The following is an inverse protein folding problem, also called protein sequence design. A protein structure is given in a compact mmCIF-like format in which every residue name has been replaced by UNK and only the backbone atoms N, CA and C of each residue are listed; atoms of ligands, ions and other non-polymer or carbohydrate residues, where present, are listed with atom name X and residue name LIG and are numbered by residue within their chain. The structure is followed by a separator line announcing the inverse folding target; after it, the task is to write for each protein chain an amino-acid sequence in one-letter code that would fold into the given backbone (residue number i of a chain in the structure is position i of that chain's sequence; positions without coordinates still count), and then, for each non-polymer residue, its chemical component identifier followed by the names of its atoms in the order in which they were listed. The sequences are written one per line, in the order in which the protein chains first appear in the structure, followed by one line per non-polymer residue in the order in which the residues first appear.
data_IF_271604080690
#
_entry.id   IF_271604080690
#
_cell.length_a   1.000
_cell.length_b   1.000
_cell.length_c   1.000
_cell.angle_alpha   90.00
_cell.angle_beta   90.00
_cell.angle_gamma   90.00
#
_symmetry.space_group_name_H-M   'P 1'
#
loop_
_entity.id
_entity.type
_entity.pdbx_description
1 polymer ?
#
# COMPACT_ATOMS: atom_id res chain seq x y z
N UNK A 1 -17.30 29.29 10.09
CA UNK A 1 -16.71 28.04 9.33
C UNK A 1 -17.98 27.21 9.21
N UNK A 2 -18.28 26.78 7.89
CA UNK A 2 -19.32 26.05 7.50
C UNK A 2 -19.09 24.55 6.68
N UNK A 3 -18.74 23.78 7.50
CA UNK A 3 -18.44 22.11 6.28
C UNK A 3 -19.50 21.46 5.48
N UNK A 4 -20.24 21.46 3.99
CA UNK A 4 -21.45 20.25 3.79
C UNK A 4 -20.56 19.82 2.79
N UNK A 5 -21.50 18.53 2.44
CA UNK A 5 -20.68 17.61 1.77
C UNK A 5 -21.25 17.43 0.36
N UNK A 6 -21.22 17.85 -0.82
CA UNK A 6 -21.98 18.17 -1.91
C UNK A 6 -21.55 16.59 -2.81
N UNK A 7 -22.75 15.71 -2.92
CA UNK A 7 -22.57 14.30 -3.22
C UNK A 7 -22.32 14.14 -4.92
N UNK A 8 -23.18 15.31 -5.61
CA UNK A 8 -22.77 14.88 -7.11
C UNK A 8 -21.15 15.25 -7.31
N UNK A 9 -20.74 15.99 -6.97
CA UNK A 9 -18.96 15.87 -7.03
C UNK A 9 -18.11 14.89 -5.86
N UNK A 10 -18.81 14.66 -4.69
CA UNK A 10 -18.04 13.42 -3.80
C UNK A 10 -16.98 14.65 -3.09
N UNK A 11 -17.12 15.82 -2.36
CA UNK A 11 -16.17 16.83 -2.19
C UNK A 11 -16.74 17.45 -0.51
N UNK A 12 -16.01 17.48 0.05
CA UNK A 12 -16.69 18.30 1.75
C UNK A 12 -15.83 19.70 1.03
N UNK A 13 -17.11 20.69 1.21
CA UNK A 13 -16.74 21.97 0.68
C UNK A 13 -16.88 23.18 1.88
N UNK A 14 -15.49 24.16 2.59
CA UNK A 14 -15.59 25.02 3.30
C UNK A 14 -15.94 25.99 2.93
N UNK A 15 -17.06 26.17 3.42
CA UNK A 15 -17.30 28.39 3.79
C UNK A 15 -17.05 28.90 4.78
N UNK A 16 -15.94 29.76 4.69
CA UNK A 16 -15.56 30.24 5.71
C UNK A 16 -14.81 32.08 5.41
N UNK A 17 -15.21 31.99 6.05
CA UNK A 17 -14.81 34.34 6.49
C UNK A 17 -13.11 34.12 5.87
N UNK A 18 -13.15 35.46 5.76
CA UNK A 18 -11.85 35.47 5.71
C UNK A 18 -10.82 35.22 6.56
N UNK A 19 -11.41 35.65 8.07
CA UNK A 19 -10.29 35.36 9.16
C UNK A 19 -9.89 33.95 9.20
N UNK A 20 -11.46 33.46 8.84
CA UNK A 20 -11.29 31.65 9.20
C UNK A 20 -10.23 30.29 7.87
N UNK A 21 -10.18 31.23 6.72
CA UNK A 21 -9.24 30.91 5.72
C UNK A 21 -8.16 30.31 6.10
N UNK A 22 -7.42 30.41 7.27
CA UNK A 22 -6.45 30.26 7.45
C UNK A 22 -6.51 28.51 8.21
N UNK A 23 -7.81 28.28 8.77
CA UNK A 23 -8.22 27.26 9.53
C UNK A 23 -8.33 25.48 8.30
N UNK A 24 -9.44 26.38 6.97
CA UNK A 24 -9.09 24.98 6.10
C UNK A 24 -8.02 24.96 5.29
N UNK A 25 -6.98 26.02 5.44
CA UNK A 25 -5.45 26.21 4.87
C UNK A 25 -4.57 25.46 5.93
N UNK A 26 -4.72 25.21 7.01
CA UNK A 26 -3.90 24.35 7.82
C UNK A 26 -4.63 22.77 7.90
N UNK A 27 -5.75 23.00 7.04
CA UNK A 27 -6.32 21.21 7.20
C UNK A 27 -5.97 20.72 5.55
N UNK A 28 -4.96 21.45 4.92
CA UNK A 28 -4.78 21.37 3.50
C UNK A 28 -6.13 21.16 3.00
N UNK A 29 -7.32 21.95 2.92
CA UNK A 29 -8.19 21.80 2.19
C UNK A 29 -7.46 22.65 1.02
N UNK A 30 -7.77 22.70 -0.65
CA UNK A 30 -7.83 23.36 -1.68
C UNK A 30 -8.60 24.27 -1.97
N UNK A 31 -7.79 25.44 -2.36
CA UNK A 31 -9.25 26.59 -2.86
C UNK A 31 -9.46 26.70 -4.18
N UNK A 32 -10.86 26.60 -4.32
CA UNK A 32 -11.56 26.70 -5.83
C UNK A 32 -11.82 28.44 -5.79
N UNK A 33 -10.99 29.39 -7.07
CA UNK A 33 -11.25 30.39 -7.25
C UNK A 33 -12.60 30.87 -7.69
N UNK A 34 -12.82 30.00 -8.29
CA UNK A 34 -14.26 30.23 -9.24
C UNK A 34 -15.21 29.89 -8.77
N UNK A 35 -15.56 29.04 -7.58
CA UNK A 35 -16.63 29.02 -6.32
C UNK A 35 -16.13 29.57 -5.07
N UNK A 36 -15.14 30.36 -5.19
CA UNK A 36 -14.88 31.06 -3.58
C UNK A 36 -14.86 29.90 -2.26
N UNK A 37 -14.86 28.94 -2.29
CA UNK A 37 -14.77 27.98 -1.07
C UNK A 37 -13.78 27.10 -0.92
N UNK A 38 -13.08 26.47 -0.11
CA UNK A 38 -12.58 25.45 0.34
C UNK A 38 -12.69 23.72 0.18
N UNK A 39 -12.36 23.07 -0.52
CA UNK A 39 -12.53 21.63 -0.71
C UNK A 39 -11.57 20.77 -0.37
N UNK A 40 -11.63 19.70 -0.35
CA UNK A 40 -11.27 18.49 0.01
C UNK A 40 -12.47 17.27 -0.49
N UNK A 41 -11.46 15.95 -1.16
CA UNK A 41 -12.10 15.12 -1.72
C UNK A 41 -11.81 14.07 -0.65
N UNK A 42 -10.87 14.05 0.28
CA UNK A 42 -10.08 13.47 1.13
C UNK A 42 -10.70 13.15 2.60
N UNK A 43 -11.36 12.59 2.75
CA UNK A 43 -12.49 12.15 4.25
C UNK A 43 -11.34 12.39 5.42
N UNK A 44 -10.21 12.19 5.26
CA UNK A 44 -9.03 11.98 6.37
C UNK A 44 -8.59 13.60 6.72
N UNK A 45 -8.31 14.51 5.57
CA UNK A 45 -8.59 15.95 5.85
C UNK A 45 -9.58 16.84 6.15
N UNK A 46 -10.99 15.83 6.17
CA UNK A 46 -12.10 16.58 6.51
C UNK A 46 -12.59 16.29 7.65
N UNK A 47 -12.07 15.21 8.55
CA UNK A 47 -12.45 15.12 9.45
C UNK A 47 -11.42 15.79 10.70
N UNK A 48 -10.56 16.26 10.40
CA UNK A 48 -9.76 17.17 11.33
C UNK A 48 -10.77 18.56 11.52
N UNK A 49 -11.64 18.74 10.65
CA UNK A 49 -12.86 19.96 10.72
C UNK A 49 -14.50 19.59 10.91
N UNK A 50 -14.47 18.58 11.62
CA UNK A 50 -15.54 17.78 12.18
C UNK A 50 -16.60 18.52 13.08
N UNK A 51 -15.98 19.57 13.49
CA UNK A 51 -16.64 20.65 14.57
C UNK A 51 -17.38 21.57 13.54
N UNK A 52 -17.17 21.92 12.09
CA UNK A 52 -17.64 22.34 11.60
C UNK A 52 -18.35 22.01 10.40
N UNK A 53 -18.70 20.51 10.90
CA UNK A 53 -19.85 19.50 9.56
C UNK A 53 -20.73 19.66 9.62
N UNK A 54 -21.81 20.25 8.82
CA UNK A 54 -23.14 20.21 9.07
C UNK A 54 -23.76 18.87 8.35
N UNK A 55 -25.47 18.48 8.62
CA UNK A 55 -25.68 17.40 8.97
C UNK A 55 -25.84 16.63 7.28
N UNK A 56 -25.20 17.30 6.27
CA UNK A 56 -24.85 16.49 5.08
C UNK A 56 -23.32 15.74 5.08
N UNK A 57 -22.54 16.30 6.03
CA UNK A 57 -21.12 16.10 6.09
C UNK A 57 -20.61 15.10 7.50
N UNK A 58 -21.54 15.46 8.45
CA UNK A 58 -21.08 14.53 9.83
C UNK A 58 -21.33 12.85 9.77
N UNK A 59 -22.59 12.82 8.93
CA UNK A 59 -22.60 10.93 8.89
C UNK A 59 -21.17 10.27 7.83
N UNK A 60 -21.01 11.04 6.96
CA UNK A 60 -20.18 10.35 6.04
C UNK A 60 -18.80 10.40 7.30
N UNK A 61 -18.61 12.01 7.34
CA UNK A 61 -16.84 11.97 8.20
C UNK A 61 -16.82 11.19 9.43
N UNK A 62 -18.38 10.61 9.95
CA UNK A 62 -18.03 10.07 11.72
C UNK A 62 -17.92 8.39 10.49
N UNK A 63 -18.13 7.90 10.34
CA UNK A 63 -18.39 6.73 9.28
C UNK A 63 -17.20 6.59 8.77
N UNK A 64 -16.13 7.47 8.42
CA UNK A 64 -14.66 7.52 7.69
C UNK A 64 -13.97 7.68 9.17
N UNK A 65 -14.31 8.31 10.16
CA UNK A 65 -13.64 8.37 11.15
C UNK A 65 -13.26 7.14 12.09
N UNK A 66 -14.75 6.27 12.03
CA UNK A 66 -14.78 4.93 12.64
C UNK A 66 -14.05 3.69 11.73
N UNK A 67 -14.22 3.99 10.57
CA UNK A 67 -13.63 3.33 9.78
C UNK A 67 -11.84 3.42 9.99
N UNK A 68 -11.61 4.53 9.97
CA UNK A 68 -10.38 4.96 10.30
C UNK A 68 -9.85 4.31 11.60
N UNK A 69 -10.33 4.45 12.74
CA UNK A 69 -9.79 3.96 14.22
C UNK A 69 -9.96 2.84 14.04
N UNK A 70 -10.75 2.03 13.42
CA UNK A 70 -10.92 0.70 13.19
C UNK A 70 -9.72 0.32 12.45
N UNK A 71 -9.02 0.63 11.37
CA UNK A 71 -7.97 0.62 10.30
C UNK A 71 -6.62 0.29 11.38
N UNK A 72 -6.64 1.73 12.23
CA UNK A 72 -5.39 1.68 13.25
C UNK A 72 -5.21 0.97 14.08
N UNK A 73 -6.37 0.49 14.57
CA UNK A 73 -6.51 -0.42 15.44
C UNK A 73 -6.11 -1.73 14.90
N UNK A 74 -6.36 -2.21 13.64
CA UNK A 74 -5.94 -3.40 13.28
C UNK A 74 -4.58 -3.28 12.76
N UNK A 75 -4.13 -2.22 12.47
CA UNK A 75 -2.46 -2.15 12.13
C UNK A 75 -2.24 -2.45 12.99
N UNK A 76 -2.13 -2.68 14.50
CA UNK A 76 -1.51 -2.38 15.50
C UNK A 76 -1.81 -3.83 16.53
N UNK A 77 -2.51 -4.73 15.58
CA UNK A 77 -3.44 -6.22 15.82
C UNK A 77 -1.89 -7.17 16.11
N UNK A 78 -1.93 -7.69 17.37
CA UNK A 78 -0.46 -8.28 17.95
C UNK A 78 -1.00 -9.99 17.45
N UNK A 79 -2.31 -10.13 17.36
CA UNK A 79 -2.88 -11.24 16.99
C UNK A 79 -3.59 -11.52 15.77
N UNK A 80 -4.32 -12.60 14.84
CA UNK A 80 -5.09 -12.76 14.51
C UNK A 80 -5.92 -14.06 14.12
N UNK A 81 -7.30 -14.28 14.37
CA UNK A 81 -7.92 -15.61 14.43
C UNK A 81 -8.10 -16.05 12.88
N UNK A 82 -6.72 -16.01 11.59
CA UNK A 82 -7.11 -16.03 10.56
C UNK A 82 -6.11 -17.24 10.17
N UNK A 83 -6.68 -18.50 9.36
CA UNK A 83 -6.64 -19.93 9.19
C UNK A 83 -5.53 -19.28 7.80
N UNK A 84 -4.38 -19.01 8.25
CA UNK A 84 -3.48 -18.70 6.99
C UNK A 84 -3.03 -20.38 6.81
N UNK A 85 -2.83 -20.88 5.18
CA UNK A 85 -2.06 -22.37 4.53
C UNK A 85 -0.72 -21.87 4.81
N UNK A 86 -0.30 -23.00 5.21
CA UNK A 86 1.27 -23.17 5.89
C UNK A 86 1.90 -24.29 5.52
N UNK A 87 2.93 -24.41 5.29
CA UNK A 87 3.83 -25.58 4.71
C UNK A 87 3.62 -26.54 5.65
N UNK A 88 4.02 -27.91 5.83
CA UNK A 88 3.80 -29.09 6.91
C UNK A 88 5.45 -28.60 7.58
N UNK A 89 5.46 -28.42 8.90
CA UNK A 89 6.36 -28.01 9.74
C UNK A 89 6.34 -26.88 9.93
N UNK A 90 6.24 -25.81 9.37
CA UNK A 90 6.10 -24.71 9.66
C UNK A 90 4.98 -23.58 10.46
N UNK A 91 4.84 -22.66 11.00
CA UNK A 91 3.42 -21.92 12.01
C UNK A 91 4.41 -20.08 11.67
N UNK A 92 3.30 -19.37 11.51
CA UNK A 92 3.19 -18.05 11.45
C UNK A 92 3.48 -17.57 13.08
N UNK A 93 4.40 -16.80 13.27
CA UNK A 93 3.94 -15.88 14.72
C UNK A 93 2.81 -14.97 15.04
N UNK A 94 2.50 -14.83 15.72
CA UNK A 94 0.93 -14.26 16.38
C UNK A 94 1.00 -13.00 15.27
N UNK A 95 1.92 -11.93 15.35
CA UNK A 95 2.03 -10.92 14.83
C UNK A 95 2.25 -10.94 13.23
N UNK A 96 2.97 -11.84 12.44
CA UNK A 96 2.71 -12.41 11.42
C UNK A 96 1.33 -12.58 11.03
N UNK A 97 0.39 -13.26 11.53
CA UNK A 97 -0.63 -13.38 10.99
C UNK A 97 -1.54 -12.29 11.09
N UNK A 98 -1.34 -11.27 12.17
CA UNK A 98 -2.33 -9.89 11.84
C UNK A 98 -1.70 -9.24 10.68
N UNK A 99 -0.45 -8.98 10.23
CA UNK A 99 0.13 -8.51 9.19
C UNK A 99 -0.30 -8.97 8.01
N UNK A 100 -0.91 -10.55 7.89
CA UNK A 100 -0.98 -10.88 6.71
C UNK A 100 -2.73 -10.73 6.83
N UNK A 101 -3.53 -10.46 7.72
CA UNK A 101 -4.64 -10.37 7.68
C UNK A 101 -5.00 -8.79 7.39
N UNK A 102 -4.04 -8.02 8.01
CA UNK A 102 -4.26 -6.75 7.48
C UNK A 102 -4.19 -6.34 6.23
N UNK A 103 -3.25 -6.59 5.53
CA UNK A 103 -2.65 -7.04 3.95
C UNK A 103 -3.93 -7.86 2.68
N UNK A 104 -4.06 -8.99 3.46
CA UNK A 104 -5.58 -9.73 2.54
C UNK A 104 -6.41 -8.78 2.12
N UNK A 105 -7.14 -7.96 3.62
CA UNK A 105 -8.09 -7.13 3.71
C UNK A 105 -8.07 -5.85 2.45
N UNK A 106 -6.81 -5.64 2.11
CA UNK A 106 -6.30 -4.35 1.63
C UNK A 106 -5.76 -4.64 -0.17
N UNK A 107 -6.22 -3.69 -0.99
CA UNK A 107 -5.19 -3.73 -2.15
C UNK A 107 -4.27 -3.23 -2.07
N UNK A 108 -4.03 -2.06 -1.58
CA UNK A 108 -2.69 -1.38 -1.12
C UNK A 108 -1.90 -1.64 0.41
N UNK A 109 -1.29 -2.07 0.48
CA UNK A 109 -0.52 -2.26 1.65
C UNK A 109 0.70 -1.48 2.28
N UNK A 110 0.75 -1.19 3.38
CA UNK A 110 2.59 -0.67 4.29
C UNK A 110 2.75 -1.26 4.33
N UNK A 111 3.72 -2.42 4.68
CA UNK A 111 4.17 -3.11 6.42
C UNK A 111 5.31 -2.39 6.81
N UNK A 112 5.38 -2.01 7.61
CA UNK A 112 6.68 -1.34 8.30
C UNK A 112 7.24 -1.70 9.78
N UNK A 113 7.10 -2.67 9.68
CA UNK A 113 7.17 -3.97 10.87
C UNK A 113 8.92 -3.67 10.90
N UNK A 114 9.52 -3.71 12.16
CA UNK A 114 11.31 -3.96 12.37
C UNK A 114 11.76 -4.44 11.39
N UNK A 115 13.25 -4.81 11.14
CA UNK A 115 14.32 -4.90 10.29
C UNK A 115 14.23 -6.58 11.02
N UNK A 116 14.03 -7.65 10.45
CA UNK A 116 14.24 -8.88 11.22
C UNK A 116 13.19 -10.22 11.85
N UNK A 117 11.81 -9.03 11.72
CA UNK A 117 10.42 -10.02 12.03
C UNK A 117 10.14 -10.59 11.09
N UNK A 118 10.53 -10.34 10.00
CA UNK A 118 10.08 -11.95 8.67
C UNK A 118 8.99 -11.12 7.79
N UNK A 119 9.15 -9.90 7.78
CA UNK A 119 8.22 -9.11 6.70
C UNK A 119 8.00 -10.00 5.35
N UNK A 120 8.92 -10.56 4.88
CA UNK A 120 9.29 -11.47 3.63
C UNK A 120 8.16 -12.85 3.94
N UNK A 121 7.63 -13.02 5.23
CA UNK A 121 6.93 -14.57 5.17
C UNK A 121 5.47 -13.92 5.36
N UNK A 122 5.51 -12.91 5.99
CA UNK A 122 3.88 -12.15 6.26
C UNK A 122 3.55 -12.09 4.56
N UNK A 123 4.48 -11.38 3.48
CA UNK A 123 4.39 -11.05 2.26
C UNK A 123 4.09 -12.58 1.23
N UNK A 124 4.52 -13.42 1.51
CA UNK A 124 3.85 -15.09 1.21
C UNK A 124 2.76 -15.58 1.81
N UNK A 125 2.69 -14.92 2.93
CA UNK A 125 1.53 -15.41 3.88
C UNK A 125 0.14 -15.27 3.03
N UNK A 126 0.15 -13.95 2.53
CA UNK A 126 -0.94 -12.84 1.82
C UNK A 126 -0.82 -14.02 0.53
N UNK A 127 0.19 -14.34 -0.24
CA UNK A 127 -0.15 -15.12 -1.44
C UNK A 127 -0.50 -16.41 -0.93
N UNK A 128 -0.37 -16.85 -0.22
CA UNK A 128 -0.65 -18.23 0.33
C UNK A 128 -2.44 -17.98 0.49
N UNK A 129 -2.52 -17.21 1.57
CA UNK A 129 -4.13 -16.89 1.64
C UNK A 129 -4.80 -16.75 0.53
N UNK A 130 -4.88 -16.01 -0.12
CA UNK A 130 -5.39 -15.59 -1.69
C UNK A 130 -4.99 -16.63 -2.84
N UNK A 131 -4.39 -17.54 -2.64
CA UNK A 131 -3.92 -18.28 -3.72
C UNK A 131 -3.37 -17.12 -5.08
N UNK A 132 -2.34 -16.43 -4.94
CA UNK A 132 -2.00 -16.10 -6.08
C UNK A 132 -1.23 -16.33 -6.69
N UNK A 133 -1.48 -16.28 -8.37
CA UNK A 133 -0.79 -17.01 -9.00
C UNK A 133 0.51 -16.12 -9.57
N UNK A 134 0.10 -14.88 -10.35
CA UNK A 134 1.20 -14.03 -10.84
C UNK A 134 1.70 -12.91 -9.97
N UNK A 135 2.62 -13.04 -9.50
CA UNK A 135 3.52 -11.99 -8.07
C UNK A 135 4.90 -11.45 -8.95
N UNK A 136 4.65 -10.45 -9.14
CA UNK A 136 6.37 -9.38 -8.66
C UNK A 136 7.16 -9.28 -7.62
N UNK A 137 8.17 -9.67 -7.24
CA UNK A 137 8.82 -9.42 -6.26
C UNK A 137 9.87 -8.24 -6.32
N UNK A 138 10.12 -7.03 -6.91
CA UNK A 138 10.90 -5.89 -6.44
C UNK A 138 11.83 -6.00 -5.39
N UNK A 139 13.05 -6.47 -4.92
CA UNK A 139 13.94 -6.13 -4.05
C UNK A 139 14.95 -5.60 -4.35
N UNK A 140 16.15 -5.24 -3.86
CA UNK A 140 17.61 -5.15 -3.77
C UNK A 140 18.66 -6.52 -4.17
N UNK A 141 19.18 -5.94 -4.97
CA UNK A 141 20.05 -6.93 -5.85
C UNK A 141 20.25 -8.18 -4.38
N UNK A 142 21.07 -7.80 -3.56
CA UNK A 142 21.06 -8.74 -2.70
C UNK A 142 20.18 -9.84 -1.69
N UNK A 143 18.98 -9.22 -1.77
CA UNK A 143 17.80 -9.83 -1.47
C UNK A 143 16.83 -10.93 -2.65
N UNK A 144 17.30 -11.02 -3.48
CA UNK A 144 16.89 -11.59 -4.65
C UNK A 144 17.01 -13.13 -4.14
N UNK A 145 17.90 -13.91 -3.82
CA UNK A 145 18.35 -14.82 -3.70
C UNK A 145 17.47 -15.88 -2.57
N UNK A 146 17.59 -14.72 -1.44
CA UNK A 146 16.54 -14.43 -0.11
C UNK A 146 15.45 -15.05 -0.42
N UNK A 147 14.91 -14.05 -0.87
CA UNK A 147 13.18 -13.82 -1.72
C UNK A 147 13.08 -15.47 -2.15
N UNK A 148 13.85 -15.98 -3.09
CA UNK A 148 13.93 -17.14 -3.84
C UNK A 148 13.64 -18.16 -2.72
N UNK A 149 14.90 -18.39 -1.74
CA UNK A 149 14.59 -19.68 -0.96
C UNK A 149 13.29 -19.21 0.17
N UNK A 150 12.65 -18.19 0.52
CA UNK A 150 11.51 -18.26 1.06
C UNK A 150 10.51 -18.34 0.21
N UNK A 151 10.63 -18.38 -0.80
CA UNK A 151 9.61 -18.73 -1.62
C UNK A 151 9.17 -20.64 -1.45
N UNK A 152 10.32 -20.93 -2.02
CA UNK A 152 10.73 -22.38 -2.11
C UNK A 152 10.35 -23.25 -0.61
N UNK A 153 10.43 -22.30 0.25
CA UNK A 153 10.16 -23.06 1.59
C UNK A 153 8.51 -22.77 2.24
N UNK A 154 8.08 -21.65 2.01
CA UNK A 154 6.93 -20.91 2.50
C UNK A 154 5.10 -21.12 1.24
N UNK A 155 6.01 -21.35 0.45
CA UNK A 155 5.01 -21.40 -0.30
C UNK A 155 3.89 -22.65 -0.38
N UNK A 156 2.66 -22.58 0.00
CA UNK A 156 1.88 -23.71 0.32
C UNK A 156 1.21 -24.58 -1.25
N UNK A 157 1.27 -24.02 -2.29
CA UNK A 157 1.13 -24.20 -3.57
C UNK A 157 2.62 -24.18 -4.61
N UNK A 158 2.90 -25.63 -5.63
CA UNK A 158 3.97 -25.50 -6.45
C UNK A 158 3.73 -24.04 -7.25
N UNK A 159 4.24 -23.20 -7.29
CA UNK A 159 5.00 -22.26 -8.36
C UNK A 159 6.18 -22.36 -8.62
N UNK A 160 5.60 -21.83 -10.15
CA UNK A 160 7.22 -21.46 -10.38
C UNK A 160 7.88 -20.03 -10.31
N UNK A 161 9.32 -19.95 -9.99
CA UNK A 161 9.53 -19.04 -9.45
C UNK A 161 11.06 -18.55 -10.58
N UNK A 162 11.12 -17.42 -10.29
CA UNK A 162 12.07 -16.95 -11.85
C UNK A 162 12.53 -15.61 -10.96
N UNK A 163 14.27 -15.82 -11.30
CA UNK A 163 14.98 -14.34 -10.56
C UNK A 163 15.33 -14.40 -12.25
N UNK A 164 15.04 -12.65 -12.56
CA UNK A 164 15.47 -11.97 -13.56
C UNK A 164 16.89 -11.32 -13.31
N UNK A 165 17.84 -11.70 -14.37
CA UNK A 165 18.66 -10.82 -14.28
C UNK A 165 19.44 -10.36 -15.62
N UNK A 166 20.45 -9.26 -15.70
CA UNK A 166 20.82 -8.42 -16.54
C UNK A 166 20.52 -9.05 -18.15
N UNK A 167 20.80 -10.09 -18.26
CA UNK A 167 21.10 -10.52 -19.51
C UNK A 167 19.72 -11.56 -19.81
N UNK A 168 19.22 -12.11 -18.57
CA UNK A 168 18.32 -13.00 -19.09
C UNK A 168 16.16 -12.23 -18.64
N UNK A 169 15.31 -12.94 -19.27
CA UNK A 169 13.99 -12.64 -18.53
C UNK A 169 13.60 -13.86 -18.44
N UNK A 170 12.93 -14.61 -17.31
CA UNK A 170 12.49 -15.33 -16.54
C UNK A 170 10.76 -15.29 -16.89
N UNK A 171 9.92 -15.94 -17.56
CA UNK A 171 8.49 -16.28 -17.55
C UNK A 171 8.13 -17.34 -16.35
N UNK A 172 7.72 -16.99 -15.41
CA UNK A 172 7.07 -17.68 -14.48
C UNK A 172 5.89 -17.12 -13.75
N UNK A 173 5.12 -17.70 -12.55
CA UNK A 173 4.32 -17.30 -11.45
C UNK A 173 4.35 -16.57 -10.94
N UNK A 174 5.69 -16.26 -10.28
CA UNK A 174 6.13 -15.69 -9.43
C UNK A 174 7.35 -14.92 -9.90
N UNK A 175 7.99 -14.01 -10.23
CA UNK A 175 8.88 -13.26 -10.59
C UNK A 175 10.09 -12.49 -9.47
N UNK A 176 11.10 -12.10 -9.61
CA UNK A 176 11.76 -11.73 -8.63
C UNK A 176 12.63 -10.60 -9.62
N UNK A 177 12.66 -9.54 -9.19
CA UNK A 177 13.51 -8.48 -9.92
C UNK A 177 14.15 -7.39 -9.06
N UNK A 178 15.26 -6.87 -9.44
CA UNK A 178 16.35 -5.53 -8.54
C UNK A 178 15.81 -4.16 -9.38
N UNK A 179 16.24 -3.67 -8.56
CA UNK A 179 15.23 -2.20 -8.61
C UNK A 179 16.26 -1.97 -10.19
N UNK A 180 17.58 -2.25 -10.25
CA UNK A 180 18.60 -1.33 -11.31
C UNK A 180 18.33 -1.92 -12.53
N UNK A 181 17.64 -3.08 -12.71
CA UNK A 181 16.82 -3.61 -14.53
C UNK A 181 15.80 -3.48 -14.23
N UNK A 182 14.70 -2.47 -13.53
CA UNK A 182 13.58 -2.67 -13.52
C UNK A 182 13.11 -1.62 -15.01
N UNK A 183 14.08 -0.81 -15.28
CA UNK A 183 14.13 0.09 -16.74
C UNK A 183 13.53 -0.26 -17.52
N UNK A 184 15.06 -1.61 -17.76
CA UNK A 184 15.30 -2.26 -18.70
C UNK A 184 14.33 -3.19 -19.12
N UNK A 185 13.46 -3.75 -18.36
CA UNK A 185 12.44 -5.13 -18.51
C UNK A 185 11.01 -4.40 -18.50
N UNK A 186 10.96 -2.84 -18.54
CA UNK A 186 9.75 -2.64 -18.40
C UNK A 186 8.45 -2.74 -18.88
N UNK A 187 8.77 -2.53 -20.12
CA UNK A 187 7.86 -2.66 -21.58
C UNK A 187 7.28 -4.44 -21.54
N UNK A 188 8.19 -5.21 -20.88
CA UNK A 188 7.85 -6.33 -20.81
C UNK A 188 6.67 -7.02 -19.42
N UNK A 189 7.72 -6.15 -18.42
CA UNK A 189 6.69 -6.33 -17.05
C UNK A 189 5.56 -5.87 -16.81
N UNK A 190 4.91 -4.65 -17.99
CA UNK A 190 3.96 -4.11 -18.02
C UNK A 190 2.62 -5.23 -19.07
N UNK A 191 2.75 -5.99 -19.67
CA UNK A 191 2.88 -6.91 -20.45
C UNK A 191 1.80 -7.75 -19.74
N UNK A 192 2.34 -7.60 -18.64
CA UNK A 192 1.32 -8.98 -17.79
C UNK A 192 0.47 -8.03 -16.40
N UNK A 193 -1.06 -8.68 -16.27
CA UNK A 193 -1.32 -8.48 -15.49
C UNK A 193 -1.16 -9.39 -14.02
N UNK A 194 -0.98 -8.72 -13.30
CA UNK A 194 -0.46 -9.12 -11.77
C UNK A 194 -1.34 -9.06 -10.79
N UNK A 195 -1.62 -10.17 -10.20
CA UNK A 195 -2.01 -10.30 -8.95
C UNK A 195 -1.81 -9.57 -7.83
N UNK A 196 -0.70 -9.47 -7.54
CA UNK A 196 0.21 -8.81 -6.78
C UNK A 196 1.93 -8.12 -7.13
N UNK A 197 2.06 -7.28 -6.99
CA UNK A 197 3.29 -6.43 -6.56
C UNK A 197 3.67 -6.50 -5.18
N UNK A 198 5.32 -7.11 -4.81
CA UNK A 198 6.02 -6.73 -3.49
C UNK A 198 7.15 -5.69 -4.01
N UNK A 199 6.85 -4.78 -2.92
CA UNK A 199 8.28 -3.81 -3.40
C UNK A 199 8.89 -3.96 -1.87
N UNK A 200 9.89 -4.30 -1.34
CA UNK A 200 10.95 -4.64 -0.72
C UNK A 200 12.02 -3.45 -0.55
N UNK A 201 12.07 -3.24 0.61
CA UNK A 201 12.59 -2.09 0.67
C UNK A 201 12.23 -0.94 0.16
N UNK A 202 11.05 -0.48 0.25
CA UNK A 202 10.45 0.78 -0.75
C UNK A 202 10.96 1.87 -0.63
N UNK A 203 11.97 1.98 0.20
CA UNK A 203 12.74 3.28 0.44
C UNK A 203 13.54 3.83 -0.66
N UNK A 204 13.88 2.71 -1.11
CA UNK A 204 14.76 3.19 -2.75
C UNK A 204 13.86 3.11 -3.23
N UNK A 205 12.20 3.89 -3.59
CA UNK A 205 11.56 4.90 -4.71
C UNK A 205 11.40 5.50 -4.01
N UNK A 206 11.61 6.34 -2.88
CA UNK A 206 11.04 7.38 -2.54
C UNK A 206 11.36 8.94 -3.05
N UNK A 207 12.10 8.74 -4.36
CA UNK A 207 12.35 10.20 -5.61
C UNK A 207 11.40 10.05 -6.61
N UNK A 208 10.21 10.37 -6.20
CA UNK A 208 9.28 10.22 -7.43
C UNK A 208 9.82 10.45 -8.86
N UNK A 209 10.75 11.64 -8.87
CA UNK A 209 11.64 11.84 -10.45
C UNK A 209 12.52 10.87 -11.14
N UNK A 210 12.91 9.81 -10.43
CA UNK A 210 13.90 8.91 -10.55
C UNK A 210 13.34 7.91 -11.94
N UNK A 211 14.04 7.15 -12.48
CA UNK A 211 13.83 6.62 -13.80
C UNK A 211 13.10 5.50 -13.11
N UNK A 212 13.74 4.56 -12.03
CA UNK A 212 13.42 3.42 -11.73
C UNK A 212 12.30 3.86 -10.75
N UNK A 213 11.94 4.60 -10.51
CA UNK A 213 10.74 5.54 -9.64
C UNK A 213 9.06 5.06 -10.31
N UNK A 214 9.67 5.61 -11.64
CA UNK A 214 8.25 6.21 -12.47
C UNK A 214 8.42 4.63 -13.33
N UNK A 215 9.40 3.84 -13.46
CA UNK A 215 9.28 2.61 -14.26
C UNK A 215 8.41 1.89 -12.93
N UNK A 216 8.75 1.41 -11.51
CA UNK A 216 8.13 1.12 -10.78
C UNK A 216 6.35 1.42 -10.86
N UNK A 217 6.38 2.81 -11.23
CA UNK A 217 5.01 3.32 -10.62
C UNK A 217 4.02 2.54 -12.05
N UNK A 218 4.35 2.90 -13.29
CA UNK A 218 4.20 2.54 -14.33
C UNK A 218 3.34 0.68 -14.26
N UNK A 219 4.41 0.01 -14.22
CA UNK A 219 4.21 -1.03 -14.04
C UNK A 219 3.08 -2.03 -12.77
N UNK A 220 3.31 -1.14 -11.47
CA UNK A 220 1.93 -1.02 -10.48
C UNK A 220 0.94 -1.04 -10.86
N UNK A 221 0.61 0.10 -12.29
CA UNK A 221 -0.53 0.48 -12.70
C UNK A 221 -1.27 -1.23 -13.18
N UNK A 222 -0.31 -2.33 -13.48
CA UNK A 222 -0.61 -3.17 -13.82
C UNK A 222 -1.05 -4.66 -12.69
N UNK A 223 -1.05 -3.70 -11.53
CA UNK A 223 -1.40 -5.06 -10.19
C UNK A 223 -2.43 -4.47 -9.74
N UNK A 224 -3.22 -5.52 -9.32
CA UNK A 224 -4.40 -5.96 -8.43
C UNK A 224 -4.25 -5.46 -7.10
N UNK A 225 -3.16 -5.60 -6.56
CA UNK A 225 -2.75 -5.74 -5.50
C UNK A 225 -1.23 -5.20 -5.40
N UNK A 226 -0.78 -4.43 -4.13
CA UNK A 226 0.82 -3.96 -3.88
C UNK A 226 0.54 -3.89 -2.57
N UNK A 227 1.54 -4.78 -2.25
CA UNK A 227 2.30 -4.41 -0.91
C UNK A 227 3.63 -3.92 -0.99
N UNK A 228 4.16 -2.69 0.10
CA UNK A 228 5.37 -1.97 0.02
C UNK A 228 6.19 -2.35 1.06
N UNK A 229 6.87 -2.40 1.50
CA UNK A 229 7.39 -2.83 2.82
C UNK A 229 8.70 -2.36 3.07
N UNK A 230 8.96 -1.81 4.58
CA UNK A 230 10.23 -0.88 4.53
C UNK A 230 10.22 -0.99 6.07
N UNK A 231 11.67 -0.77 6.71
CA UNK A 231 12.13 -1.10 8.09
C UNK A 231 11.71 0.75 8.38
N UNK A 232 11.62 1.40 7.40
CA UNK A 232 12.16 3.46 7.50
C UNK A 232 10.65 3.90 6.71
N UNK A 233 9.81 3.96 7.01
CA UNK A 233 8.51 4.67 6.40
C UNK A 233 8.50 5.71 6.50
N UNK A 234 9.37 6.63 7.78
CA UNK A 234 8.97 8.16 7.75
C UNK A 234 10.33 8.93 7.22
N UNK A 235 10.46 9.53 6.43
CA UNK A 235 12.02 10.46 5.67
C UNK A 235 11.68 11.68 6.77
N UNK A 236 12.71 12.27 7.23
CA UNK A 236 12.61 13.49 7.64
C UNK A 236 12.18 14.90 7.09
N UNK A 237 11.75 14.61 5.74
CA UNK A 237 10.87 15.71 5.28
C UNK A 237 9.99 15.27 4.61
N UNK A 238 8.38 15.31 4.69
CA UNK A 238 7.27 14.54 4.10
C UNK A 238 6.76 15.42 3.15
#
# INVERSE_FOLDING_TARGET
MKMIYKSESKKFVCIASYDERMIAKNARFRWDPGQKQWWTDDPTKAITLLEYADETALPILKQADETRQESIQASTALDANLDIPVPPGLSYFPFQKAGIQYAVQRKNTLIADDMGVGKTVEAIGVINYLDLKKVLVVCPASLKINWYRELTKWLVQARTVGIINGNKFFDADIVIINYDILVKYQKKLESFDWDLIIVDEAHYVKNYKAFRSKALYSIAKKASRKIYMTGTPIVNRP
#
